data_IF_693908752812
#
_entry.id   IF_693908752812
#
_cell.length_a   1.000
_cell.length_b   1.000
_cell.length_c   1.000
_cell.angle_alpha   90.00
_cell.angle_beta   90.00
_cell.angle_gamma   90.00
#
_symmetry.space_group_name_H-M   'P 1'
#
loop_
_entity.id
_entity.type
_entity.pdbx_description
1 polymer ?
#
# COMPACT_ATOMS: atom_id res chain seq x y z
N UNK A 1 -13.38 -31.08 7.65
CA UNK A 1 -13.13 -29.66 6.92
C UNK A 1 -11.46 -29.09 7.79
N UNK A 2 -11.01 -29.70 6.71
CA UNK A 2 -9.35 -28.67 7.21
C UNK A 2 -8.85 -27.74 6.50
N UNK A 3 -7.94 -26.53 7.19
CA UNK A 3 -7.85 -25.48 6.65
C UNK A 3 -6.79 -25.82 6.07
N UNK A 4 -6.53 -25.20 4.39
CA UNK A 4 -5.50 -25.43 3.50
C UNK A 4 -4.91 -24.39 4.78
N UNK A 5 -3.48 -24.88 5.04
CA UNK A 5 -2.42 -24.62 5.30
C UNK A 5 -1.41 -24.34 3.78
N UNK A 6 -1.56 -23.68 3.13
CA UNK A 6 -0.40 -23.51 2.07
C UNK A 6 0.75 -23.18 2.51
N UNK A 7 1.65 -23.86 3.55
CA UNK A 7 2.83 -23.58 3.98
C UNK A 7 3.82 -24.05 2.31
N UNK A 8 4.55 -22.90 1.61
CA UNK A 8 4.85 -23.27 0.34
C UNK A 8 6.72 -23.84 1.00
N UNK A 9 6.99 -24.72 1.24
CA UNK A 9 8.20 -25.26 1.68
C UNK A 9 9.63 -25.10 0.79
N UNK A 10 9.52 -24.75 -0.06
CA UNK A 10 10.42 -23.91 -1.06
C UNK A 10 11.30 -23.25 -0.62
N UNK A 11 12.27 -22.69 -0.14
CA UNK A 11 12.79 -21.39 -0.56
C UNK A 11 12.87 -20.80 -1.47
N UNK A 12 11.83 -19.45 -2.02
CA UNK A 12 11.81 -18.49 -3.06
C UNK A 12 13.87 -18.59 -3.15
N UNK A 13 14.13 -18.92 -4.54
CA UNK A 13 15.73 -18.67 -4.89
C UNK A 13 16.35 -17.46 -4.55
N UNK A 14 17.32 -17.63 -4.19
CA UNK A 14 17.97 -16.64 -3.39
C UNK A 14 18.40 -15.15 -4.49
N UNK A 15 17.45 -15.30 -5.67
CA UNK A 15 17.82 -14.32 -6.03
C UNK A 15 16.89 -13.30 -7.10
N UNK A 16 16.46 -12.28 -6.03
CA UNK A 16 15.88 -11.05 -6.16
C UNK A 16 17.06 -10.19 -5.21
N UNK A 17 18.29 -10.55 -6.07
CA UNK A 17 19.34 -9.71 -6.50
C UNK A 17 19.32 -9.16 -7.86
N UNK A 18 18.04 -8.40 -7.98
CA UNK A 18 17.76 -7.71 -9.31
C UNK A 18 17.22 -8.54 -9.89
N UNK A 19 15.86 -8.01 -10.43
CA UNK A 19 14.58 -8.57 -11.17
C UNK A 19 14.94 -9.01 -12.77
N UNK A 20 16.59 -9.35 -12.93
CA UNK A 20 17.04 -10.20 -14.13
C UNK A 20 16.91 -11.50 -13.40
N UNK A 21 15.63 -12.07 -13.90
CA UNK A 21 15.40 -13.67 -13.75
C UNK A 21 15.22 -13.46 -15.04
N UNK A 22 15.74 -14.66 -15.91
CA UNK A 22 15.05 -15.29 -16.97
C UNK A 22 14.06 -15.36 -17.72
N UNK A 23 13.36 -14.60 -16.70
CA UNK A 23 11.88 -15.21 -16.89
C UNK A 23 11.34 -13.70 -17.51
N UNK A 24 12.22 -12.39 -17.99
CA UNK A 24 11.44 -11.55 -18.34
C UNK A 24 11.59 -10.02 -17.70
N UNK A 25 11.66 -9.21 -18.23
CA UNK A 25 12.36 -7.38 -17.68
C UNK A 25 11.23 -7.37 -16.83
N UNK A 26 11.55 -6.75 -15.28
CA UNK A 26 10.63 -5.95 -14.51
C UNK A 26 11.86 -4.73 -15.29
N UNK A 27 10.39 -3.68 -14.97
CA UNK A 27 11.10 -1.91 -14.66
C UNK A 27 10.71 -1.67 -13.12
N UNK A 28 11.84 -0.92 -12.81
CA UNK A 28 11.97 -0.19 -11.59
C UNK A 28 11.06 1.26 -11.80
N UNK A 29 10.06 1.17 -11.13
CA UNK A 29 8.85 2.29 -11.38
C UNK A 29 9.47 2.89 -10.69
N UNK A 30 9.59 3.01 -9.61
CA UNK A 30 9.95 3.81 -8.44
C UNK A 30 10.96 3.44 -7.80
N UNK A 31 11.86 4.20 -7.11
CA UNK A 31 12.92 4.31 -6.01
C UNK A 31 12.97 5.54 -5.33
N UNK A 32 11.63 6.15 -5.17
CA UNK A 32 11.72 7.55 -4.86
C UNK A 32 10.49 7.08 -3.37
N UNK A 33 10.38 5.76 -3.08
CA UNK A 33 9.71 5.33 -1.95
C UNK A 33 10.57 5.40 -0.64
N UNK A 34 10.24 5.78 0.62
CA UNK A 34 11.52 6.23 1.47
C UNK A 34 11.85 4.40 2.22
N UNK A 35 11.02 3.54 2.50
CA UNK A 35 11.49 2.43 2.85
C UNK A 35 11.63 1.15 1.76
N UNK A 36 11.38 1.62 0.63
CA UNK A 36 11.36 0.42 -0.90
C UNK A 36 11.67 0.69 -1.98
N UNK A 37 11.98 0.31 -2.68
CA UNK A 37 12.11 -0.04 -4.65
C UNK A 37 11.09 -0.97 -4.77
N UNK A 38 10.08 0.47 -6.05
CA UNK A 38 8.96 -0.34 -6.62
C UNK A 38 9.23 -1.05 -7.57
N UNK A 39 8.91 -2.06 -8.36
CA UNK A 39 9.13 -2.53 -9.60
C UNK A 39 7.93 -3.30 -9.94
N UNK A 40 7.88 -3.22 -11.67
CA UNK A 40 6.51 -3.32 -12.28
C UNK A 40 6.64 -4.88 -12.90
N UNK A 41 6.05 -5.76 -13.24
CA UNK A 41 6.29 -6.98 -13.90
C UNK A 41 5.53 -7.03 -14.80
N UNK A 42 5.55 -7.32 -16.09
CA UNK A 42 4.36 -8.16 -16.58
C UNK A 42 4.94 -9.37 -17.33
N UNK A 43 4.40 -10.54 -16.70
CA UNK A 43 4.37 -11.83 -17.29
C UNK A 43 3.11 -12.20 -17.78
N UNK A 44 3.36 -13.52 -18.67
CA UNK A 44 2.26 -14.54 -18.84
C UNK A 44 2.50 -15.85 -18.09
N UNK A 45 1.27 -16.38 -17.77
CA UNK A 45 1.35 -17.59 -16.82
C UNK A 45 0.57 -18.48 -18.02
N UNK A 46 1.16 -19.94 -17.92
CA UNK A 46 -0.01 -20.92 -18.53
C UNK A 46 0.30 -21.91 -17.36
N UNK A 47 -1.03 -22.09 -16.97
CA UNK A 47 -1.14 -23.37 -15.53
C UNK A 47 -2.30 -23.85 -16.90
N UNK A 48 -2.16 -25.44 -16.74
CA UNK A 48 -3.80 -25.94 -17.56
C UNK A 48 -4.40 -24.99 -17.94
N UNK A 49 -4.27 -24.11 -19.11
CA UNK A 49 -5.31 -23.46 -19.41
C UNK A 49 -4.37 -22.53 -20.46
N UNK A 50 -5.71 -21.72 -20.45
CA UNK A 50 -5.17 -20.08 -21.73
C UNK A 50 -4.08 -19.45 -20.76
N UNK A 51 -3.41 -18.95 -21.62
CA UNK A 51 -1.94 -17.79 -21.28
C UNK A 51 -3.30 -16.68 -20.50
N UNK A 52 -2.80 -16.58 -19.24
CA UNK A 52 -3.05 -14.91 -18.02
C UNK A 52 -1.65 -14.68 -18.22
N UNK A 53 -2.19 -13.16 -18.64
CA UNK A 53 -1.32 -12.10 -18.44
C UNK A 53 -1.30 -11.22 -17.14
N UNK A 54 -0.56 -11.76 -16.15
CA UNK A 54 -0.13 -10.90 -14.77
C UNK A 54 0.67 -9.88 -15.19
N UNK A 55 -0.13 -8.96 -14.38
CA UNK A 55 0.61 -7.47 -14.47
C UNK A 55 1.07 -6.89 -12.76
N UNK A 56 1.74 -6.90 -12.22
CA UNK A 56 2.39 -6.95 -10.65
C UNK A 56 2.88 -6.24 -10.46
N UNK A 57 3.40 -5.57 -9.51
CA UNK A 57 4.00 -4.48 -8.50
C UNK A 57 4.70 -5.64 -7.50
N UNK A 58 6.37 -4.98 -7.61
CA UNK A 58 6.93 -6.14 -6.58
C UNK A 58 7.70 -4.61 -5.71
N UNK A 59 7.00 -4.53 -4.41
CA UNK A 59 7.81 -3.46 -3.21
C UNK A 59 8.81 -4.07 -2.11
N UNK A 60 10.19 -4.13 -2.85
CA UNK A 60 11.11 -4.71 -2.02
C UNK A 60 11.47 -3.99 -0.96
N UNK A 61 11.62 -4.11 0.48
CA UNK A 61 12.31 -3.23 1.39
C UNK A 61 13.63 -3.26 1.39
N UNK A 62 14.17 -1.99 1.13
CA UNK A 62 15.41 -1.75 1.48
C UNK A 62 16.42 -2.41 2.59
N UNK A 63 15.86 -2.30 3.63
CA UNK A 63 16.72 -2.35 5.10
C UNK A 63 16.73 -3.65 4.93
N UNK A 64 17.01 -4.84 5.76
CA UNK A 64 17.29 -6.09 6.54
C UNK A 64 15.76 -5.71 7.45
N UNK A 65 14.90 -7.05 6.59
CA UNK A 65 13.35 -7.01 8.30
C UNK A 65 13.36 -8.02 8.74
N UNK A 66 13.49 -8.38 9.99
CA UNK A 66 13.73 -9.52 10.75
C UNK A 66 12.23 -9.84 10.58
N UNK A 67 12.21 -11.31 10.52
CA UNK A 67 10.67 -11.88 10.44
C UNK A 67 9.48 -11.22 11.52
N UNK A 68 9.23 -10.73 12.91
CA UNK A 68 8.80 -10.07 13.63
C UNK A 68 8.40 -8.88 13.11
N UNK A 69 9.06 -8.17 12.38
CA UNK A 69 8.63 -6.95 11.65
C UNK A 69 7.83 -7.00 10.19
N UNK A 70 8.29 -8.06 10.06
CA UNK A 70 7.30 -8.37 8.31
C UNK A 70 6.24 -9.03 8.75
N UNK A 71 6.08 -10.02 9.98
CA UNK A 71 5.14 -10.32 10.51
C UNK A 71 3.59 -9.42 10.86
N UNK A 72 4.27 -7.85 11.50
CA UNK A 72 3.60 -6.97 11.82
C UNK A 72 2.85 -6.25 10.52
N UNK A 73 3.99 -6.55 9.90
CA UNK A 73 3.64 -5.37 8.11
C UNK A 73 2.31 -6.35 7.72
N UNK A 74 2.62 -7.80 7.61
CA UNK A 74 1.18 -8.82 7.51
C UNK A 74 -0.05 -8.47 7.88
N UNK A 75 0.17 -8.17 9.62
CA UNK A 75 -1.04 -8.51 9.95
C UNK A 75 -1.85 -6.89 9.77
N UNK A 76 -0.95 -5.61 9.72
CA UNK A 76 -1.35 -4.65 9.45
C UNK A 76 -2.00 -4.40 7.78
N UNK A 77 -1.44 -4.78 6.66
CA UNK A 77 -1.90 -5.33 6.01
C UNK A 77 -3.47 -6.36 5.72
N UNK A 78 -3.26 -6.98 6.76
CA UNK A 78 -4.91 -7.78 7.24
C UNK A 78 -5.71 -6.96 7.49
N UNK A 79 -5.38 -6.40 8.21
CA UNK A 79 -6.43 -5.43 9.37
C UNK A 79 -6.89 -4.76 7.98
N UNK A 80 -6.28 -3.80 7.36
CA UNK A 80 -6.71 -2.68 6.04
C UNK A 80 -7.35 -3.72 5.18
N UNK A 81 -6.99 -5.06 4.40
CA UNK A 81 -8.10 -5.38 3.28
C UNK A 81 -9.08 -5.85 4.06
N UNK A 82 -8.99 -6.59 5.45
CA UNK A 82 -10.23 -6.94 5.96
C UNK A 82 -12.01 -5.48 6.19
N UNK A 83 -10.83 -4.44 6.58
CA UNK A 83 -12.10 -3.03 6.77
C UNK A 83 -12.15 -2.35 5.40
N UNK A 84 -11.18 -2.18 4.39
CA UNK A 84 -11.34 -1.92 3.46
C UNK A 84 -11.94 -2.31 1.96
N UNK A 85 -11.44 -4.04 2.31
CA UNK A 85 -12.22 -4.89 0.92
C UNK A 85 -11.15 -4.29 0.14
N UNK A 86 -11.57 -4.42 -1.44
CA UNK A 86 -11.51 -3.54 -2.69
C UNK A 86 -10.29 -2.34 -2.80
N UNK A 87 -10.73 -1.49 -1.74
CA UNK A 87 -9.75 -0.25 -2.05
C UNK A 87 -8.48 -0.64 -1.42
N UNK A 88 -8.12 -1.86 -0.98
CA UNK A 88 -6.67 -1.96 -0.26
C UNK A 88 -6.51 -3.59 -1.70
N UNK A 89 -5.36 -3.10 -2.92
CA UNK A 89 -4.80 -4.17 -3.29
C UNK A 89 -5.01 -5.52 -3.04
N UNK A 90 -5.03 -7.06 -3.54
CA UNK A 90 -4.79 -7.91 -2.95
C UNK A 90 -3.03 -8.37 -3.41
N UNK A 91 -2.47 -8.55 -2.43
CA UNK A 91 -0.81 -8.69 -2.06
C UNK A 91 -0.46 -9.83 -0.85
N UNK A 92 0.77 -10.45 -1.76
CA UNK A 92 1.41 -11.26 -0.92
C UNK A 92 2.50 -11.00 -0.04
N UNK A 93 3.26 -10.95 0.97
CA UNK A 93 4.15 -10.99 1.95
C UNK A 93 5.03 -12.45 1.17
N UNK A 94 6.23 -11.95 0.92
CA UNK A 94 7.42 -12.81 0.55
C UNK A 94 8.22 -12.66 1.48
N UNK A 95 9.09 -14.04 1.78
CA UNK A 95 10.22 -13.45 2.77
C UNK A 95 11.20 -13.69 1.85
N UNK A 96 12.31 -12.87 2.01
CA UNK A 96 13.52 -12.54 1.03
C UNK A 96 14.41 -12.16 1.89
N UNK A 97 15.80 -11.48 0.91
CA UNK A 97 16.90 -11.30 2.08
C UNK A 97 17.05 -10.17 1.20
N UNK A 98 17.99 -9.08 1.98
CA UNK A 98 18.85 -8.09 1.47
C UNK A 98 20.25 -8.19 2.03
N UNK A 99 21.18 -8.64 1.04
CA UNK A 99 22.74 -9.26 1.39
C UNK A 99 22.30 -10.26 1.88
N UNK A 100 23.57 -10.65 3.48
CA UNK A 100 23.11 -11.86 3.94
C UNK A 100 22.12 -12.11 4.80
N UNK A 101 21.39 -10.75 5.11
CA UNK A 101 20.21 -10.76 6.58
C UNK A 101 18.62 -10.84 5.71
N UNK A 102 17.76 -11.31 6.53
CA UNK A 102 16.46 -11.64 6.04
C UNK A 102 15.95 -10.29 5.56
N UNK A 103 14.80 -10.46 4.53
CA UNK A 103 14.49 -9.16 4.42
C UNK A 103 12.88 -9.83 3.91
N UNK A 104 11.80 -8.81 3.40
CA UNK A 104 10.74 -8.49 2.79
C UNK A 104 10.53 -8.14 1.89
N UNK A 105 9.76 -8.63 0.92
CA UNK A 105 8.72 -7.85 -0.66
C UNK A 105 7.97 -8.20 -0.47
N UNK A 106 6.90 -7.31 -1.12
CA UNK A 106 4.98 -7.23 -1.15
C UNK A 106 4.79 -7.48 -3.04
N UNK A 107 4.08 -8.58 -3.56
CA UNK A 107 3.62 -8.80 -4.54
C UNK A 107 2.17 -8.83 -4.42
N UNK A 108 1.81 -7.44 -5.19
CA UNK A 108 -0.08 -7.18 -5.48
C UNK A 108 0.24 -7.16 -6.90
N UNK A 109 -1.21 -6.98 -7.32
CA UNK A 109 -1.72 -6.82 -8.48
C UNK A 109 -1.40 -5.27 -9.18
N UNK A 110 -1.13 -5.11 -10.07
CA UNK A 110 -0.40 -3.88 -10.35
C UNK A 110 -2.29 -2.80 -10.65
N UNK A 111 -2.19 -1.68 -9.93
CA UNK A 111 -2.75 -0.77 -10.70
C UNK A 111 -2.32 0.72 -11.11
N UNK A 112 -3.40 0.49 -12.03
CA UNK A 112 -2.94 2.02 -12.56
C UNK A 112 -3.28 3.37 -11.90
N UNK A 113 -2.87 3.61 -11.66
CA UNK A 113 -3.30 5.20 -10.70
C UNK A 113 -3.64 6.16 -12.29
N UNK A 114 -4.69 7.15 -11.91
CA UNK A 114 -5.35 7.81 -13.20
C UNK A 114 -5.37 9.30 -11.87
N UNK A 115 -5.88 9.39 -10.77
CA UNK A 115 -6.01 10.89 -10.10
C UNK A 115 -5.73 10.42 -8.72
N UNK A 116 -4.48 11.42 -8.07
CA UNK A 116 -4.09 11.42 -6.77
C UNK A 116 -5.28 12.23 -5.50
N UNK A 117 -6.34 11.47 -4.88
CA UNK A 117 -7.16 12.02 -4.40
C UNK A 117 -6.59 12.40 -2.89
N UNK A 118 -5.49 12.27 -2.60
CA UNK A 118 -4.33 13.10 -1.09
C UNK A 118 -3.85 14.39 -2.08
N UNK A 119 -3.96 14.29 -3.07
CA UNK A 119 -2.86 15.65 -3.49
C UNK A 119 -4.26 16.43 -3.24
N UNK A 120 -3.56 17.89 -2.33
CA UNK A 120 -4.63 18.61 -1.64
C UNK A 120 -4.63 19.74 -3.02
N UNK A 121 -4.05 19.81 -3.87
CA UNK A 121 -3.85 21.08 -4.94
C UNK A 121 -4.94 20.85 -5.94
N UNK A 122 -4.86 19.55 -6.20
CA UNK A 122 -6.34 19.35 -7.03
C UNK A 122 -7.63 19.33 -6.75
N UNK A 123 -7.71 19.57 -5.71
CA UNK A 123 -9.60 19.93 -4.91
C UNK A 123 -10.21 19.85 -5.71
N UNK A 124 -10.07 21.07 -6.64
CA UNK A 124 -11.38 21.62 -7.68
C UNK A 124 -11.84 20.67 -8.18
N UNK A 125 -10.94 19.97 -9.08
CA UNK A 125 -10.77 18.64 -9.58
C UNK A 125 -11.13 17.51 -8.87
N UNK A 126 -10.74 17.28 -8.03
CA UNK A 126 -11.27 15.92 -6.78
C UNK A 126 -12.87 16.06 -6.69
N UNK A 127 -13.20 17.19 -6.48
CA UNK A 127 -14.80 17.67 -6.12
C UNK A 127 -15.46 17.24 -7.68
N UNK A 128 -14.89 17.62 -8.73
CA UNK A 128 -16.11 17.89 -9.53
C UNK A 128 -16.08 15.81 -10.21
N UNK A 129 -14.73 15.14 -10.03
CA UNK A 129 -14.53 13.94 -10.04
C UNK A 129 -15.39 13.32 -9.58
N UNK A 130 -15.52 13.14 -8.26
CA UNK A 130 -16.21 12.26 -7.33
C UNK A 130 -17.72 13.07 -7.25
N UNK A 131 -18.47 14.33 -7.57
CA UNK A 131 -19.45 14.10 -8.05
C UNK A 131 -20.08 13.52 -9.21
N UNK A 132 -19.68 13.00 -9.94
CA UNK A 132 -20.09 12.00 -11.03
C UNK A 132 -19.99 10.72 -10.78
N UNK A 133 -18.98 10.28 -9.42
CA UNK A 133 -18.49 8.42 -9.25
C UNK A 133 -19.22 8.14 -7.90
N UNK A 134 -20.21 8.32 -7.96
CA UNK A 134 -20.69 7.39 -6.74
C UNK A 134 -20.27 6.70 -5.88
N UNK A 135 -19.88 5.08 -6.74
CA UNK A 135 -19.14 4.36 -6.08
C UNK A 135 -17.74 4.66 -5.37
N UNK A 136 -17.20 5.68 -6.06
CA UNK A 136 -15.83 6.25 -5.67
C UNK A 136 -16.03 7.31 -4.36
N UNK A 137 -16.97 8.08 -4.15
CA UNK A 137 -17.81 8.40 -2.95
C UNK A 137 -17.55 7.16 -2.18
N UNK A 138 -18.48 6.28 -1.89
CA UNK A 138 -18.87 5.39 -1.40
C UNK A 138 -17.72 4.70 -0.75
N UNK A 139 -16.63 4.77 -1.64
CA UNK A 139 -15.48 3.90 -1.28
C UNK A 139 -14.48 4.51 -0.78
N UNK A 140 -14.62 5.97 -0.69
CA UNK A 140 -13.63 7.20 -0.27
C UNK A 140 -14.08 7.58 0.97
N UNK A 141 -15.83 7.31 1.66
CA UNK A 141 -16.67 7.28 2.64
C UNK A 141 -16.02 5.99 4.04
N UNK A 142 -16.58 4.78 2.56
CA UNK A 142 -15.66 3.88 3.65
C UNK A 142 -14.00 4.10 4.38
N UNK A 143 -13.46 4.52 3.64
CA UNK A 143 -11.68 4.55 3.84
C UNK A 143 -11.79 5.55 4.80
N UNK A 144 -12.31 6.77 4.62
CA UNK A 144 -12.62 7.98 5.92
C UNK A 144 -12.86 7.97 7.27
N UNK A 145 -14.04 7.04 6.90
CA UNK A 145 -14.37 6.57 8.04
C UNK A 145 -13.61 5.31 9.00
N UNK A 146 -13.09 4.56 8.23
CA UNK A 146 -12.25 3.75 9.05
C UNK A 146 -11.06 3.91 9.16
N UNK A 147 -10.04 5.37 8.60
CA UNK A 147 -9.23 5.95 9.15
C UNK A 147 -9.50 7.02 10.34
N UNK A 148 -10.67 7.36 10.66
CA UNK A 148 -10.58 8.10 11.53
C UNK A 148 -11.18 6.93 13.02
N UNK A 149 -11.70 6.41 12.59
CA UNK A 149 -12.11 5.27 13.53
C UNK A 149 -10.32 4.27 14.14
N UNK A 150 -9.55 4.05 13.16
CA UNK A 150 -8.06 3.89 14.01
C UNK A 150 -7.55 5.14 14.52
N UNK A 151 -7.75 6.70 13.93
CA UNK A 151 -6.86 7.59 14.38
C UNK A 151 -7.14 7.89 16.34
N UNK A 152 -8.75 7.50 16.44
CA UNK A 152 -9.31 7.83 18.14
C UNK A 152 -9.13 6.44 18.60
N UNK A 153 -8.02 4.95 18.06
CA UNK A 153 -7.28 4.42 18.59
C UNK A 153 -5.92 4.38 18.21
N UNK A 154 -5.61 5.56 18.08
CA UNK A 154 -4.08 5.63 18.37
C UNK A 154 -3.25 5.38 16.69
N UNK A 155 -3.81 4.98 15.89
CA UNK A 155 -2.90 4.50 14.74
C UNK A 155 -3.77 5.72 13.68
N UNK A 156 -2.42 6.22 13.38
CA UNK A 156 -3.31 7.08 12.19
C UNK A 156 -2.43 6.33 10.86
N UNK A 157 -3.23 6.47 9.71
CA UNK A 157 -3.32 5.88 8.40
C UNK A 157 -2.11 6.78 8.10
N UNK A 158 -0.95 5.80 7.25
CA UNK A 158 0.13 6.56 5.90
C UNK A 158 -0.63 7.51 5.03
N UNK A 159 -0.56 8.84 4.97
CA UNK A 159 -0.98 9.43 3.82
C UNK A 159 -0.39 9.97 2.71
N UNK A 160 1.15 10.19 3.98
CA UNK A 160 2.24 11.14 3.79
C UNK A 160 2.95 10.94 2.17
N UNK A 161 3.10 9.45 1.66
CA UNK A 161 3.47 9.62 0.28
C UNK A 161 2.53 10.10 -1.02
N UNK A 162 2.91 10.38 -1.77
CA UNK A 162 2.03 10.62 -3.31
C UNK A 162 1.61 9.53 -3.68
N UNK A 163 0.37 9.57 -4.25
CA UNK A 163 -0.44 8.12 -5.06
C UNK A 163 -0.86 7.39 -3.99
N UNK A 164 -0.72 7.60 -2.74
CA UNK A 164 -0.75 6.54 -1.68
C UNK A 164 -2.60 6.38 -1.54
N UNK A 165 -3.18 7.25 -2.25
CA UNK A 165 -4.74 7.11 -2.49
C UNK A 165 -5.43 7.29 -3.82
N UNK A 166 -5.74 6.72 -4.43
CA UNK A 166 -5.75 7.09 -5.51
C UNK A 166 -6.92 6.87 -6.36
N UNK A 167 -7.70 7.37 -7.68
CA UNK A 167 -8.60 6.43 -8.53
C UNK A 167 -7.35 6.10 -9.35
N UNK A 168 -8.36 4.86 -9.87
CA UNK A 168 -7.59 3.96 -11.01
C UNK A 168 -8.29 4.11 -11.92
N UNK A 169 -7.47 3.71 -13.41
CA UNK A 169 -8.57 4.18 -14.62
C UNK A 169 -10.23 3.31 -14.43
N UNK A 170 -10.21 2.12 -13.39
CA UNK A 170 -11.57 2.07 -13.59
C UNK A 170 -12.33 3.06 -12.59
N UNK A 171 -11.76 4.05 -11.81
CA UNK A 171 -12.82 5.28 -11.15
C UNK A 171 -12.94 4.10 -9.64
N UNK A 172 -12.09 3.53 -9.77
CA UNK A 172 -12.19 2.46 -7.95
C UNK A 172 -11.25 3.49 -7.08
N UNK A 173 -11.35 3.76 -5.52
CA UNK A 173 -10.91 3.95 -5.36
C UNK A 173 -9.54 2.99 -4.84
N UNK A 174 -7.82 3.79 -4.71
CA UNK A 174 -7.27 2.34 -4.22
C UNK A 174 -6.37 3.07 -3.28
N UNK A 175 -5.67 2.63 -2.05
CA UNK A 175 -4.96 2.47 -0.88
C UNK A 175 -3.64 1.85 -1.41
N UNK A 176 -2.78 2.08 -2.06
CA UNK A 176 -1.27 1.41 -2.64
C UNK A 176 -0.29 1.26 -1.70
N UNK A 177 -0.21 1.72 -0.76
CA UNK A 177 0.77 1.43 0.48
C UNK A 177 0.57 0.06 0.99
N UNK A 178 1.92 -0.78 1.42
CA UNK A 178 1.53 -2.02 2.38
C UNK A 178 2.94 -2.09 2.99
N UNK A 179 4.02 -0.93 3.06
CA UNK A 179 4.61 -1.21 4.65
C UNK A 179 4.65 0.10 5.15
N UNK A 180 4.59 -0.31 6.99
CA UNK A 180 3.99 1.18 7.77
C UNK A 180 3.11 1.89 7.48
N UNK A 181 1.77 0.95 7.65
CA UNK A 181 1.12 1.80 6.64
C UNK A 181 -0.29 2.58 7.77
N UNK A 182 0.63 2.40 8.96
CA UNK A 182 0.43 2.97 10.24
C UNK A 182 1.22 3.63 11.21
N UNK A 183 0.98 5.06 11.44
CA UNK A 183 1.46 5.76 12.55
C UNK A 183 0.79 5.47 13.52
N UNK A 184 1.93 5.16 14.79
CA UNK A 184 1.15 4.82 16.31
C UNK A 184 1.78 6.06 17.38
N UNK A 185 0.52 7.02 17.61
CA UNK A 185 1.15 8.14 17.90
C UNK A 185 1.21 8.35 18.95
N UNK A 186 0.55 7.38 19.81
CA UNK A 186 0.72 6.61 21.57
C UNK A 186 2.06 6.34 21.54
N UNK A 187 3.18 6.07 20.86
CA UNK A 187 4.40 5.28 20.98
C UNK A 187 5.59 6.55 20.89
N UNK A 188 5.12 7.42 20.51
CA UNK A 188 5.87 8.51 20.03
C UNK A 188 6.13 9.67 21.28
N UNK A 189 4.99 9.74 22.05
CA UNK A 189 5.38 10.75 23.33
C UNK A 189 6.20 9.98 23.86
N UNK A 190 6.49 8.19 23.96
CA UNK A 190 7.30 7.74 25.07
C UNK A 190 8.96 7.52 25.19
N UNK A 191 8.94 8.00 23.45
CA UNK A 191 10.89 7.78 23.10
C UNK A 191 11.17 8.98 23.35
N UNK A 192 10.72 9.95 24.18
CA UNK A 192 11.74 11.37 24.70
C UNK A 192 12.42 12.20 23.58
N UNK A 193 12.76 11.73 22.54
CA UNK A 193 13.05 12.58 21.66
C UNK A 193 12.18 12.67 20.10
N UNK A 194 11.80 13.54 19.86
CA UNK A 194 10.95 13.69 18.46
C UNK A 194 11.50 13.51 17.41
N UNK A 195 11.15 12.82 16.28
CA UNK A 195 12.18 13.07 14.93
C UNK A 195 11.28 14.04 14.38
N UNK A 196 11.65 14.84 13.80
CA UNK A 196 10.91 16.55 13.06
C UNK A 196 10.25 15.68 11.71
N UNK A 197 11.42 14.75 11.48
CA UNK A 197 10.74 14.34 9.57
C UNK A 197 9.76 13.28 9.72
N UNK A 198 9.61 12.76 11.07
CA UNK A 198 8.60 11.89 11.29
C UNK A 198 7.17 12.71 12.09
N UNK A 199 7.15 13.31 12.76
CA UNK A 199 6.00 14.29 13.30
C UNK A 199 5.88 15.43 12.11
N UNK A 200 6.31 15.21 11.01
CA UNK A 200 5.74 16.54 9.88
C UNK A 200 5.10 15.03 8.78
N UNK A 201 5.41 13.84 8.74
CA UNK A 201 4.88 12.98 8.06
C UNK A 201 3.53 12.50 8.87
N UNK A 202 3.47 12.55 10.45
CA UNK A 202 1.98 12.34 11.08
C UNK A 202 1.04 13.78 10.53
N UNK A 203 1.69 14.85 10.61
CA UNK A 203 0.86 16.31 10.54
C UNK A 203 0.57 16.70 9.08
N UNK A 204 1.17 15.90 8.35
CA UNK A 204 0.41 16.01 7.01
C UNK A 204 -0.20 14.91 6.35
N UNK A 205 -0.17 13.77 7.03
CA UNK A 205 -1.04 12.18 6.95
C UNK A 205 -2.37 13.16 7.43
N UNK A 206 -2.74 13.79 9.05
CA UNK A 206 -3.78 14.26 9.22
C UNK A 206 -4.51 15.57 8.43
N UNK A 207 -3.66 16.01 7.89
CA UNK A 207 -4.47 17.34 6.93
C UNK A 207 -5.22 16.59 5.67
N UNK A 208 -4.21 15.83 4.64
CA UNK A 208 -4.95 14.79 4.42
C UNK A 208 -6.04 13.92 4.44
N UNK A 209 -6.02 13.85 5.88
CA UNK A 209 -7.73 12.59 6.16
C UNK A 209 -8.42 14.13 6.29
N UNK A 210 -8.34 14.96 7.00
CA UNK A 210 -8.91 16.11 6.90
C UNK A 210 -9.14 16.78 5.44
N UNK A 211 -8.60 16.69 4.67
CA UNK A 211 -8.95 17.28 3.71
C UNK A 211 -9.76 16.23 2.55
N UNK A 212 -9.63 15.00 2.68
CA UNK A 212 -10.72 13.79 2.24
C UNK A 212 -11.73 13.63 2.97
N UNK A 213 -11.98 14.08 4.18
CA UNK A 213 -13.70 14.44 4.56
C UNK A 213 -13.93 15.25 3.89
N UNK A 214 -13.30 16.56 4.05
CA UNK A 214 -13.99 17.99 3.42
C UNK A 214 -14.59 17.46 1.78
N UNK A 215 -13.77 16.67 1.35
CA UNK A 215 -14.09 16.35 -0.27
C UNK A 215 -15.49 15.78 -0.20
N UNK A 216 -15.81 14.82 0.81
CA UNK A 216 -16.85 14.13 0.72
C UNK A 216 -18.26 14.97 1.46
N UNK A 217 -17.89 16.07 1.89
CA UNK A 217 -18.56 18.01 2.26
C UNK A 217 -19.21 17.77 1.26
N UNK A 218 -17.92 18.04 0.17
CA UNK A 218 -18.51 19.29 -0.75
C UNK A 218 -18.74 18.42 -1.79
N UNK A 219 -18.87 17.07 -2.02
CA UNK A 219 -19.54 16.21 -2.81
C UNK A 219 -20.98 15.70 -2.85
N UNK A 220 -21.26 15.82 -1.69
CA UNK A 220 -22.84 15.52 -0.78
C UNK A 220 -23.96 15.94 -1.40
#
# INVERSE_FOLDING_TARGET
>A
MSASECLYDEPLPADIAGLASSAGPATLISSSGFNCDVWRVKRSMRRDGPRTELDLVVKRHREPCAPVKARAYLREYRLLKRRLGDIVPSAMFVVTRVGDAPGVAVVAEACEPWFDLSDTNNRAEAVRLLAGLERAREQLRTFVRNAREWERGSRLIDLYGNDNLVLDRNRHVRYLDSFNVFFYTDVLHALGESDPWFEQRIEMSRRRLDYLEHLLDSTG
#
